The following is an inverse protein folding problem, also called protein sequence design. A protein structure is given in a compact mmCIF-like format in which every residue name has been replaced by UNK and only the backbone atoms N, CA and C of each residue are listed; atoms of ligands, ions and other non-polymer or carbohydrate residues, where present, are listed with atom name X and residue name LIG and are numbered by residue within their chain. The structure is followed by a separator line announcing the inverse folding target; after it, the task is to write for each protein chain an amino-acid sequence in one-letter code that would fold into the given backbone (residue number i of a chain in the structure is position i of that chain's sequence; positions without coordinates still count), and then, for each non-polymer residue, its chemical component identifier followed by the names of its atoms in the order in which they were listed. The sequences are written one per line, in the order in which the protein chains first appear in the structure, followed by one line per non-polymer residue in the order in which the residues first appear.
data_IF_777902777924
#
_entry.id   IF_777902777924
#
_cell.length_a   1.000
_cell.length_b   1.000
_cell.length_c   1.000
_cell.angle_alpha   90.00
_cell.angle_beta   90.00
_cell.angle_gamma   90.00
#
_symmetry.space_group_name_H-M   'P 1'
#
loop_
_entity.id
_entity.type
_entity.pdbx_description
1 polymer ?
#
# COMPACT_ATOMS: atom_id res chain seq x y z
N UNK A 1 -9.81 3.67 -17.26
CA UNK A 1 -10.49 2.55 -15.95
C UNK A 1 -10.03 3.15 -14.57
N UNK A 2 -11.55 3.18 -13.84
CA UNK A 2 -11.14 3.52 -12.39
C UNK A 2 -10.60 1.98 -11.73
N UNK A 3 -9.71 2.25 -11.22
CA UNK A 3 -8.81 1.78 -10.05
C UNK A 3 -10.13 1.52 -8.70
N UNK A 4 -10.24 0.21 -8.84
CA UNK A 4 -11.50 -0.12 -7.27
C UNK A 4 -10.53 -1.09 -6.36
N UNK A 5 -11.02 -0.64 -5.16
CA UNK A 5 -10.27 -1.88 -3.97
C UNK A 5 -10.46 -2.60 -4.07
N UNK A 6 -11.00 -3.69 -4.71
CA UNK A 6 -10.59 -4.87 -5.65
C UNK A 6 -9.78 -5.16 -6.51
N UNK A 7 -9.68 -4.23 -7.39
CA UNK A 7 -7.96 -3.99 -8.09
C UNK A 7 -6.39 -3.84 -7.42
N UNK A 8 -6.71 -2.96 -6.35
CA UNK A 8 -5.92 -2.99 -5.32
C UNK A 8 -5.37 -4.03 -4.63
N UNK A 9 -6.52 -4.07 -4.14
CA UNK A 9 -6.18 -5.64 -3.21
C UNK A 9 -5.46 -7.31 -3.63
N UNK A 10 -5.93 -7.12 -5.28
CA UNK A 10 -5.48 -8.57 -5.77
C UNK A 10 -4.17 -7.95 -6.04
N UNK A 11 -4.03 -6.87 -6.53
CA UNK A 11 -2.56 -6.29 -7.00
C UNK A 11 -1.70 -7.04 -5.63
N UNK A 12 -1.93 -5.86 -4.02
CA UNK A 12 -1.07 -6.26 -3.10
C UNK A 12 -0.94 -8.00 -3.23
N UNK A 13 -2.11 -8.47 -3.21
CA UNK A 13 -1.83 -10.11 -2.93
C UNK A 13 -0.65 -10.57 -3.58
N UNK A 14 -1.10 -10.34 -4.93
CA UNK A 14 -0.13 -10.96 -6.13
C UNK A 14 1.51 -10.54 -5.86
N UNK A 15 1.97 -8.87 -5.32
CA UNK A 15 2.79 -8.32 -5.26
C UNK A 15 3.48 -8.94 -3.70
N UNK A 16 2.66 -9.38 -2.50
CA UNK A 16 2.82 -9.99 -1.09
C UNK A 16 3.08 -11.57 -1.35
N UNK A 17 2.36 -12.18 -2.67
CA UNK A 17 2.33 -13.47 -2.62
C UNK A 17 4.38 -13.82 -3.42
N UNK A 18 4.54 -12.64 -4.11
CA UNK A 18 6.00 -12.88 -4.79
C UNK A 18 7.31 -12.48 -4.06
N UNK A 19 6.51 -11.13 -3.07
CA UNK A 19 7.81 -10.58 -2.06
C UNK A 19 7.09 -10.37 -1.01
N UNK A 20 7.00 -11.91 -0.10
CA UNK A 20 6.33 -11.63 1.56
C UNK A 20 7.03 -10.86 2.29
N UNK A 21 8.16 -10.10 1.89
CA UNK A 21 9.28 -9.54 2.82
C UNK A 21 8.99 -8.46 2.51
N UNK A 22 9.06 -7.96 1.92
CA UNK A 22 8.55 -6.68 0.42
C UNK A 22 7.36 -5.98 1.35
N UNK A 23 7.41 -4.61 1.76
CA UNK A 23 6.06 -3.98 2.06
C UNK A 23 6.00 -3.25 0.62
N UNK A 24 4.88 -2.77 0.50
CA UNK A 24 4.14 -2.61 -0.85
C UNK A 24 3.95 -0.73 -0.13
N UNK A 25 4.61 0.58 -0.75
CA UNK A 25 4.42 1.57 -0.32
C UNK A 25 2.79 2.49 -1.18
N UNK A 26 1.98 3.06 -1.18
CA UNK A 26 1.13 4.18 -1.64
C UNK A 26 1.41 4.55 -2.90
N UNK A 27 3.06 4.73 -3.30
CA UNK A 27 3.51 5.22 -4.53
C UNK A 27 3.55 4.24 -5.30
N UNK A 28 3.91 2.84 -4.98
CA UNK A 28 4.05 1.83 -6.09
C UNK A 28 3.17 1.17 -5.85
N UNK A 29 1.95 1.28 -5.35
CA UNK A 29 0.16 0.90 -5.44
C UNK A 29 0.10 2.19 -6.75
N UNK A 30 -0.07 3.46 -6.16
CA UNK A 30 -0.21 4.51 -7.45
C UNK A 30 -0.09 4.11 -8.99
N UNK A 31 1.42 4.27 -8.64
CA UNK A 31 2.27 3.44 -10.02
C UNK A 31 1.63 2.55 -11.01
N UNK A 32 1.29 1.29 -10.16
CA UNK A 32 0.68 -0.23 -10.34
C UNK A 32 -0.43 0.37 -11.14
N UNK A 33 -1.26 0.55 -10.27
CA UNK A 33 -2.84 1.37 -10.40
C UNK A 33 -2.85 2.78 -11.62
N UNK A 34 -1.88 2.84 -11.84
CA UNK A 34 -2.09 4.54 -12.91
C UNK A 34 -2.65 5.62 -12.05
N UNK A 35 -3.02 5.60 -11.14
CA UNK A 35 -3.74 6.64 -9.94
C UNK A 35 -2.43 7.45 -9.01
N UNK A 36 -3.02 8.78 -8.74
CA UNK A 36 -2.46 9.24 -7.74
C UNK A 36 -2.02 8.99 -6.50
N UNK A 37 -0.73 9.27 -5.54
CA UNK A 37 -0.45 8.38 -4.64
C UNK A 37 -1.48 9.04 -3.63
N UNK A 38 -1.88 10.16 -3.40
CA UNK A 38 -3.04 10.19 -2.53
C UNK A 38 -4.41 9.33 -2.46
N UNK A 39 -4.97 9.19 -3.35
CA UNK A 39 -5.66 8.07 -3.82
C UNK A 39 -5.22 6.30 -3.52
N UNK A 40 -4.26 6.02 -3.90
CA UNK A 40 -3.59 5.10 -3.27
C UNK A 40 -3.66 4.67 -1.92
N UNK A 41 -2.88 5.93 -1.18
CA UNK A 41 -3.15 5.83 0.60
C UNK A 41 -4.45 5.75 0.71
N UNK A 42 -5.54 6.54 0.37
CA UNK A 42 -6.83 6.31 0.62
C UNK A 42 -7.66 4.83 0.55
N UNK A 43 -7.22 4.63 -0.46
CA UNK A 43 -7.26 2.98 -0.99
C UNK A 43 -6.66 2.06 0.47
N UNK A 44 -5.41 1.94 0.32
CA UNK A 44 -4.90 1.41 1.65
C UNK A 44 -5.45 1.50 3.10
N UNK A 45 -5.46 2.72 3.35
CA UNK A 45 -6.89 3.34 4.41
C UNK A 45 -7.70 2.17 4.69
N UNK A 46 -8.64 2.70 3.59
CA UNK A 46 -9.89 2.00 3.15
C UNK A 46 -9.94 0.31 3.50
N UNK A 47 -8.59 -0.51 2.94
CA UNK A 47 -8.56 -1.80 3.07
C UNK A 47 -8.18 -2.05 4.50
N UNK A 48 -7.61 -1.24 5.15
CA UNK A 48 -6.88 -1.90 6.53
C UNK A 48 -8.01 -1.45 7.49
N UNK A 49 -9.06 -0.38 7.70
CA UNK A 49 -10.25 -0.18 7.93
C UNK A 49 -11.20 -1.39 7.96
N UNK A 50 -11.44 -1.89 6.28
CA UNK A 50 -11.86 -3.40 6.44
C UNK A 50 -11.18 -4.35 6.84
N UNK A 51 -10.15 -4.61 7.50
CA UNK A 51 -9.98 -5.70 7.74
C UNK A 51 -9.12 -6.55 6.67
N UNK A 52 -8.56 -5.82 5.34
CA UNK A 52 -8.10 -6.49 4.00
C UNK A 52 -6.81 -6.75 4.25
N UNK A 53 -6.19 -5.52 5.12
CA UNK A 53 -5.09 -5.53 4.81
C UNK A 53 -4.67 -5.03 6.08
N UNK A 54 -3.14 -6.14 6.52
CA UNK A 54 -2.20 -5.06 7.50
C UNK A 54 -1.00 -4.55 7.00
N UNK A 55 -1.40 -3.39 7.67
CA UNK A 55 -0.07 -2.37 8.00
C UNK A 55 0.16 -2.36 9.08
N UNK A 56 1.93 -2.14 9.05
CA UNK A 56 3.08 -1.99 10.04
C UNK A 56 3.08 -0.49 10.40
N UNK A 57 3.12 -0.37 12.55
CA UNK A 57 3.23 1.01 12.54
C UNK A 57 4.30 2.26 11.39
N UNK A 58 4.24 3.33 11.05
CA UNK A 58 4.75 3.73 10.24
C UNK A 58 6.64 3.56 10.44
N UNK A 59 7.08 2.59 9.68
CA UNK A 59 8.60 2.73 10.00
C UNK A 59 9.20 4.38 9.56
N UNK A 60 9.78 5.09 10.22
CA UNK A 60 10.19 5.96 10.04
C UNK A 60 11.40 5.55 9.03
N UNK A 61 11.40 6.00 8.12
CA UNK A 61 12.39 6.50 6.78
C UNK A 61 13.60 6.52 7.37
N UNK A 62 15.21 5.95 7.85
CA UNK A 62 15.83 6.00 8.71
C UNK A 62 17.41 6.77 8.29
N UNK A 63 16.48 7.49 6.90
CA UNK A 63 17.43 8.59 6.22
C UNK A 63 17.12 9.92 6.21
N UNK A 64 18.18 10.85 6.80
CA UNK A 64 18.22 12.26 6.67
C UNK A 64 17.12 13.31 5.73
N UNK A 65 16.53 12.37 4.78
CA UNK A 65 15.90 13.00 3.44
C UNK A 65 14.04 13.27 3.82
N UNK A 66 13.47 13.99 4.46
CA UNK A 66 12.20 14.35 4.40
C UNK A 66 11.58 13.33 4.64
N UNK A 67 11.02 12.79 6.14
CA UNK A 67 10.32 11.08 6.41
C UNK A 67 8.58 11.96 6.36
N UNK A 68 8.25 11.59 5.38
CA UNK A 68 6.93 10.89 4.89
C UNK A 68 6.55 10.04 5.57
N UNK A 69 5.44 9.91 5.99
CA UNK A 69 4.81 8.64 6.56
C UNK A 69 4.04 7.95 5.82
N UNK A 70 4.09 7.13 5.25
CA UNK A 70 3.80 6.30 3.84
C UNK A 70 2.87 4.83 4.21
N UNK A 71 1.55 4.86 4.56
CA UNK A 71 1.07 3.37 4.69
C UNK A 71 1.36 2.84 3.98
N UNK A 72 2.41 1.78 4.24
CA UNK A 72 2.91 0.56 3.57
C UNK A 72 2.08 -0.66 4.14
N UNK A 73 1.88 -1.49 3.21
CA UNK A 73 1.02 -2.86 3.39
C UNK A 73 2.15 -3.97 3.36
N UNK A 74 1.77 -4.94 4.25
CA UNK A 74 3.26 -5.97 4.55
C UNK A 74 2.30 -7.23 4.36
N UNK A 75 0.71 -7.10 4.84
CA UNK A 75 0.23 -8.84 4.38
C UNK A 75 -1.19 -8.34 4.13
N UNK A 76 -1.80 -9.02 3.52
CA UNK A 76 -3.45 -9.35 2.88
C UNK A 76 -3.92 -10.04 3.63
N UNK A 77 -4.90 -10.02 4.52
CA UNK A 77 -6.35 -11.10 4.93
C UNK A 77 -7.03 -11.55 4.38
#
# INVERSE_FOLDING_TARGET
MFATLETACEYLRARLRNRPHQPVEAEELGKALEIPTSQAEMIIVDLREAGRVECPPLRRRGDGTGGGYFPAVTRVL
#
